data_IF_538027957432
#
_entry.id   IF_538027957432
#
_cell.length_a   1.000
_cell.length_b   1.000
_cell.length_c   1.000
_cell.angle_alpha   90.00
_cell.angle_beta   90.00
_cell.angle_gamma   90.00
#
_symmetry.space_group_name_H-M   'P 1'
#
loop_
_entity.id
_entity.type
_entity.pdbx_description
1 polymer ?
#
# COMPACT_ATOMS: atom_id res chain seq x y z
N UNK A 1 -36.07 -29.05 27.23
CA UNK A 1 -34.99 -30.20 27.40
C UNK A 1 -34.58 -29.10 28.35
N UNK A 2 -33.45 -29.01 28.73
CA UNK A 2 -32.23 -28.37 29.32
C UNK A 2 -31.48 -28.41 28.77
N UNK A 3 -30.51 -27.66 27.80
CA UNK A 3 -29.64 -27.37 26.96
C UNK A 3 -28.14 -27.77 28.01
N UNK A 4 -27.72 -29.24 27.10
CA UNK A 4 -26.45 -29.65 27.82
C UNK A 4 -25.10 -28.70 27.76
N UNK A 5 -24.69 -27.98 28.36
CA UNK A 5 -24.07 -26.74 28.38
C UNK A 5 -22.16 -27.21 27.96
N UNK A 6 -21.90 -28.57 28.72
CA UNK A 6 -21.01 -29.27 28.55
C UNK A 6 -20.62 -30.05 27.03
N UNK A 7 -21.85 -30.42 26.98
CA UNK A 7 -21.81 -30.87 25.61
C UNK A 7 -21.55 -29.96 24.35
N UNK A 8 -22.24 -28.63 24.49
CA UNK A 8 -21.88 -27.67 23.79
C UNK A 8 -20.30 -27.26 23.77
N UNK A 9 -20.38 -26.94 24.65
CA UNK A 9 -18.61 -26.50 25.28
C UNK A 9 -17.52 -27.54 24.51
N UNK A 10 -17.91 -28.76 24.44
CA UNK A 10 -17.04 -29.91 23.99
C UNK A 10 -17.01 -30.00 22.20
N UNK A 11 -18.06 -29.45 21.44
CA UNK A 11 -18.88 -29.62 20.34
C UNK A 11 -17.94 -28.15 19.52
N UNK A 12 -17.88 -27.27 21.04
CA UNK A 12 -16.86 -26.06 20.50
C UNK A 12 -15.37 -26.36 20.24
N UNK A 13 -15.02 -26.60 21.07
CA UNK A 13 -13.57 -27.37 21.31
C UNK A 13 -13.11 -27.97 20.04
N UNK A 14 -13.93 -29.26 19.74
CA UNK A 14 -13.43 -30.35 19.00
C UNK A 14 -13.94 -29.54 17.61
N UNK A 15 -14.93 -28.24 17.13
CA UNK A 15 -14.69 -27.83 16.05
C UNK A 15 -13.48 -26.73 15.60
N UNK A 16 -13.16 -26.04 17.10
CA UNK A 16 -11.53 -25.28 16.81
C UNK A 16 -10.81 -25.74 16.66
N UNK A 17 -10.32 -27.55 17.22
CA UNK A 17 -9.25 -28.13 16.70
C UNK A 17 -9.07 -28.37 15.36
N UNK A 18 -10.10 -28.76 14.57
CA UNK A 18 -10.10 -28.91 13.28
C UNK A 18 -10.15 -27.76 12.30
N UNK A 19 -10.38 -26.87 12.83
CA UNK A 19 -10.06 -25.55 12.03
C UNK A 19 -8.85 -25.29 11.95
N UNK A 20 -8.12 -25.36 13.57
CA UNK A 20 -6.69 -24.87 13.03
C UNK A 20 -5.99 -26.01 12.35
N UNK A 21 -6.19 -27.50 12.35
CA UNK A 21 -5.51 -28.22 11.68
C UNK A 21 -5.82 -28.02 10.16
N UNK A 22 -7.30 -27.49 9.73
CA UNK A 22 -7.70 -27.34 8.41
C UNK A 22 -7.03 -26.05 7.89
N UNK A 23 -6.76 -24.87 8.55
CA UNK A 23 -5.84 -23.84 8.09
C UNK A 23 -4.57 -24.18 8.69
N UNK A 24 -3.89 -24.88 9.16
CA UNK A 24 -2.24 -25.47 8.90
C UNK A 24 -2.27 -26.42 7.48
N UNK A 25 -2.92 -27.17 7.21
CA UNK A 25 -2.72 -27.74 6.17
C UNK A 25 -2.81 -27.23 5.16
N UNK A 26 -3.69 -26.04 4.95
CA UNK A 26 -4.30 -25.09 4.13
C UNK A 26 -3.04 -24.28 4.08
N UNK A 27 -2.60 -23.65 4.89
CA UNK A 27 -0.96 -23.09 4.19
C UNK A 27 0.10 -23.89 4.09
N UNK A 28 -0.18 -24.74 4.67
CA UNK A 28 1.23 -25.73 4.24
C UNK A 28 0.92 -26.13 2.45
N UNK A 29 -0.10 -26.22 1.98
CA UNK A 29 -0.76 -26.99 0.83
C UNK A 29 -0.80 -25.60 -0.18
N UNK A 30 -0.74 -24.40 0.08
CA UNK A 30 -1.15 -23.34 -0.61
C UNK A 30 -0.02 -22.20 -0.16
N UNK A 31 0.31 -22.30 0.53
CA UNK A 31 1.70 -21.14 0.69
C UNK A 31 2.89 -20.98 0.13
N UNK A 32 3.32 -21.98 -0.86
CA UNK A 32 4.30 -21.37 -1.99
C UNK A 32 2.80 -21.21 -3.28
N UNK A 33 1.49 -21.30 -3.28
CA UNK A 33 0.96 -20.61 -4.35
C UNK A 33 0.71 -19.04 -3.89
N UNK A 34 0.67 -18.98 -2.80
CA UNK A 34 0.50 -17.64 -2.14
C UNK A 34 1.48 -16.84 -2.30
N UNK A 35 2.55 -17.43 -2.35
CA UNK A 35 4.03 -16.77 -2.14
C UNK A 35 4.50 -16.71 -4.08
N UNK A 36 4.21 -17.27 -4.78
CA UNK A 36 4.23 -17.57 -6.38
C UNK A 36 3.32 -16.55 -6.79
N UNK A 37 2.12 -16.12 -6.71
CA UNK A 37 1.25 -14.87 -6.97
C UNK A 37 2.24 -14.01 -6.52
N UNK A 38 3.11 -13.45 -5.33
CA UNK A 38 3.48 -12.37 -4.77
C UNK A 38 5.31 -12.14 -5.72
N UNK A 39 5.27 -13.46 -6.65
CA UNK A 39 6.55 -13.64 -7.36
C UNK A 39 6.18 -12.69 -8.83
N UNK A 40 5.20 -12.34 -9.16
CA UNK A 40 5.29 -11.77 -10.38
C UNK A 40 5.36 -10.47 -10.38
N UNK A 41 6.38 -9.74 -10.41
CA UNK A 41 7.38 -8.98 -10.97
C UNK A 41 7.52 -8.18 -9.06
N UNK A 42 9.07 -8.34 -8.81
CA UNK A 42 9.69 -7.45 -7.80
C UNK A 42 9.43 -6.16 -8.77
N UNK A 43 8.35 -5.38 -8.55
CA UNK A 43 8.21 -4.07 -9.41
C UNK A 43 9.29 -3.02 -8.35
N UNK A 44 9.64 -2.68 -9.15
CA UNK A 44 10.99 -1.33 -8.48
C UNK A 44 10.05 -0.67 -7.53
N UNK A 45 10.60 -1.21 -6.14
CA UNK A 45 9.60 0.15 -5.08
C UNK A 45 9.82 1.73 -5.56
N UNK A 46 8.73 2.24 -6.34
CA UNK A 46 8.21 3.34 -6.54
C UNK A 46 8.62 3.87 -7.81
N UNK A 47 7.33 3.05 -8.44
CA UNK A 47 7.21 3.04 -10.07
C UNK A 47 7.28 4.53 -10.73
N UNK A 48 6.67 5.32 -10.07
CA UNK A 48 6.13 6.73 -9.99
C UNK A 48 7.30 7.17 -10.21
N UNK A 49 7.50 8.04 -8.61
CA UNK A 49 8.90 8.07 -8.65
C UNK A 49 10.41 8.19 -9.15
N UNK A 50 10.60 7.61 -9.58
CA UNK A 50 11.51 6.41 -10.49
C UNK A 50 11.27 7.10 -11.92
N UNK A 51 10.36 6.66 -12.76
CA UNK A 51 9.47 7.26 -13.69
C UNK A 51 9.81 8.57 -14.01
N UNK A 52 9.31 9.62 -12.73
CA UNK A 52 10.01 11.07 -12.95
C UNK A 52 11.17 11.39 -12.62
N UNK A 53 12.18 10.86 -11.92
CA UNK A 53 13.51 10.24 -11.76
C UNK A 53 14.61 10.56 -13.18
N UNK A 54 14.09 9.59 -13.95
CA UNK A 54 14.75 9.29 -14.92
C UNK A 54 14.01 10.02 -16.30
N UNK A 55 12.81 11.03 -16.35
CA UNK A 55 12.97 11.52 -17.27
C UNK A 55 12.90 13.37 -16.94
N UNK A 56 13.25 13.55 -15.80
CA UNK A 56 13.34 15.12 -15.38
C UNK A 56 14.62 15.36 -14.78
N UNK A 57 15.29 14.22 -14.35
CA UNK A 57 16.36 14.40 -13.50
C UNK A 57 16.15 15.20 -11.99
N UNK A 58 17.33 15.70 -11.40
CA UNK A 58 17.29 15.73 -10.00
C UNK A 58 16.74 17.21 -9.79
N UNK A 59 16.75 18.08 -10.93
CA UNK A 59 16.44 19.39 -10.83
C UNK A 59 14.88 19.22 -11.49
N UNK A 60 14.46 18.62 -11.89
CA UNK A 60 13.20 18.67 -12.26
C UNK A 60 12.10 17.97 -10.71
N UNK A 61 12.79 16.95 -10.25
CA UNK A 61 11.91 16.10 -8.89
C UNK A 61 12.02 17.46 -7.99
N UNK A 62 13.49 18.74 -7.68
CA UNK A 62 13.52 19.27 -6.96
C UNK A 62 12.47 20.58 -7.44
N UNK A 63 11.91 20.73 -8.94
CA UNK A 63 10.89 21.50 -9.42
C UNK A 63 9.78 21.23 -8.94
N UNK A 64 9.82 19.80 -8.83
CA UNK A 64 8.42 19.65 -8.28
C UNK A 64 8.15 19.24 -7.13
N UNK A 65 9.20 19.10 -6.08
CA UNK A 65 8.60 18.81 -4.26
C UNK A 65 9.63 20.11 -3.55
N UNK A 66 10.35 20.67 -3.93
CA UNK A 66 11.19 21.65 -3.33
C UNK A 66 12.24 20.96 -2.67
N UNK A 67 12.86 19.55 -3.31
CA UNK A 67 13.63 19.01 -2.36
C UNK A 67 14.48 18.36 -3.20
N UNK A 68 15.59 18.07 -2.37
CA UNK A 68 16.76 17.36 -3.27
C UNK A 68 16.27 16.29 -3.50
N UNK A 69 16.63 14.78 -4.32
CA UNK A 69 16.03 13.62 -4.12
C UNK A 69 16.81 12.83 -3.01
N UNK A 70 17.95 13.52 -2.02
CA UNK A 70 18.26 12.90 -0.90
C UNK A 70 17.46 13.24 0.37
N UNK A 71 17.06 15.09 0.01
CA UNK A 71 16.55 15.40 0.97
C UNK A 71 14.96 14.36 1.19
N UNK A 72 14.24 14.64 0.18
CA UNK A 72 13.21 13.29 -0.03
C UNK A 72 13.53 12.22 0.65
N UNK A 73 14.62 11.26 0.07
CA UNK A 73 14.72 10.25 0.98
C UNK A 73 14.66 10.25 2.66
N UNK A 74 15.24 11.39 2.97
CA UNK A 74 15.73 11.69 4.06
C UNK A 74 14.09 11.94 5.09
N UNK A 75 13.26 12.85 4.26
CA UNK A 75 12.05 12.93 4.75
C UNK A 75 11.20 11.32 4.57
N UNK A 76 10.90 10.87 3.84
CA UNK A 76 10.56 9.61 3.49
C UNK A 76 10.61 8.57 4.70
N UNK A 77 12.09 8.52 5.12
CA UNK A 77 12.64 7.50 6.40
C UNK A 77 12.12 8.11 7.46
N UNK A 78 11.38 9.63 7.69
CA UNK A 78 10.28 9.72 9.01
C UNK A 78 9.27 9.59 8.83
N UNK A 79 8.27 9.20 8.00
CA UNK A 79 7.02 8.81 7.71
C UNK A 79 6.35 7.63 6.84
N UNK A 80 7.83 6.97 6.67
CA UNK A 80 7.73 5.58 5.88
C UNK A 80 6.72 4.38 6.70
N UNK A 81 6.94 4.36 8.28
CA UNK A 81 6.31 3.04 8.95
C UNK A 81 5.08 3.74 8.74
N UNK A 82 4.53 4.72 9.44
CA UNK A 82 3.50 5.47 9.38
C UNK A 82 2.45 5.18 8.25
N UNK A 83 3.42 5.54 6.57
CA UNK A 83 2.89 5.49 5.11
C UNK A 83 2.33 4.19 4.96
N UNK A 84 3.03 2.80 4.79
CA UNK A 84 3.08 2.12 4.71
C UNK A 84 2.03 1.03 5.43
N UNK A 85 1.88 1.36 7.42
CA UNK A 85 0.97 0.88 7.99
C UNK A 85 -0.21 1.60 7.86
N UNK A 86 -1.06 3.00 7.44
CA UNK A 86 -1.71 3.86 6.73
C UNK A 86 -1.84 2.78 5.36
N UNK A 87 -1.49 2.89 4.42
CA UNK A 87 -1.86 2.46 3.09
C UNK A 87 -1.85 0.99 2.65
N UNK A 88 -1.38 0.22 3.56
CA UNK A 88 -1.91 -1.28 3.90
C UNK A 88 -3.27 -1.59 4.38
N UNK A 89 -3.21 -0.67 5.67
CA UNK A 89 -5.00 -0.82 6.15
C UNK A 89 -6.22 -0.69 4.86
N UNK A 90 -6.82 -1.91 5.06
CA UNK A 90 -8.27 -1.19 4.34
C UNK A 90 -8.44 -1.29 2.86
N UNK A 91 -7.44 -1.75 1.95
CA UNK A 91 -7.03 -2.06 1.03
C UNK A 91 -6.72 -3.30 0.07
N UNK A 92 -7.99 -4.00 -0.67
CA UNK A 92 -7.94 -5.29 -1.01
C UNK A 92 -6.79 -5.76 -2.42
N UNK A 93 -6.94 -5.44 -3.19
CA UNK A 93 -5.89 -5.43 -4.31
C UNK A 93 -4.66 -4.83 -4.11
N UNK A 94 -3.21 -5.09 -4.00
CA UNK A 94 -2.56 -4.48 -3.87
C UNK A 94 -2.64 -3.66 -5.18
N UNK A 95 -2.21 -2.32 -4.46
CA UNK A 95 -2.23 -0.98 -5.65
C UNK A 95 -1.10 -1.05 -6.78
N UNK A 96 -0.85 -0.92 -7.84
CA UNK A 96 0.44 -0.54 -8.44
C UNK A 96 0.82 0.99 -8.35
N UNK A 97 0.45 1.88 -7.40
CA UNK A 97 1.32 3.03 -6.92
C UNK A 97 1.75 2.47 -5.44
N UNK A 98 2.74 2.63 -5.18
CA UNK A 98 3.27 2.57 -3.90
C UNK A 98 3.22 3.75 -2.83
N UNK A 99 3.34 3.57 -1.47
CA UNK A 99 3.05 4.57 -0.10
C UNK A 99 3.63 5.25 -0.82
N UNK A 100 4.99 5.67 -1.13
CA UNK A 100 6.32 6.60 -1.04
C UNK A 100 5.84 7.24 -2.91
N UNK A 101 5.04 6.55 -4.12
CA UNK A 101 4.68 7.45 -4.97
C UNK A 101 3.53 8.16 -4.82
N UNK A 102 2.70 7.93 -3.62
CA UNK A 102 2.01 8.83 -2.93
C UNK A 102 2.13 9.60 -2.26
N UNK A 103 3.33 9.57 -1.70
CA UNK A 103 3.75 10.58 -0.60
C UNK A 103 4.41 11.89 -1.34
N UNK A 104 5.03 11.19 -2.82
CA UNK A 104 6.13 11.92 -4.08
C UNK A 104 4.66 12.96 -4.49
N UNK A 105 3.74 12.46 -4.80
CA UNK A 105 2.43 13.23 -5.47
C UNK A 105 1.97 13.79 -4.36
N UNK A 106 1.71 13.88 -3.35
CA UNK A 106 1.11 14.42 -2.13
C UNK A 106 2.08 15.90 -1.99
N UNK A 107 3.26 15.78 -2.12
CA UNK A 107 4.32 16.70 -1.70
C UNK A 107 4.33 17.52 -3.36
N UNK A 108 4.44 17.07 -4.34
CA UNK A 108 3.91 17.78 -5.87
C UNK A 108 2.70 18.79 -5.13
N UNK A 109 1.42 18.28 -5.00
CA UNK A 109 0.11 19.27 -5.18
C UNK A 109 0.78 20.41 -3.86
N UNK A 110 1.09 19.99 -2.72
CA UNK A 110 1.48 20.76 -1.66
C UNK A 110 2.65 22.03 -2.35
N UNK A 111 3.02 21.80 -3.29
CA UNK A 111 4.12 22.77 -3.93
C UNK A 111 3.31 23.51 -4.71
N UNK A 112 2.67 23.32 -5.63
CA UNK A 112 1.52 23.76 -6.45
C UNK A 112 0.75 24.24 -6.65
N UNK A 113 -0.09 23.99 -5.68
CA UNK A 113 -1.45 24.29 -5.22
C UNK A 113 -2.49 24.62 -5.73
N UNK A 114 -2.51 23.30 -7.11
CA UNK A 114 -3.29 23.22 -7.93
C UNK A 114 -4.96 22.54 -7.63
N UNK A 115 -5.82 22.46 -9.31
CA UNK A 115 -7.00 21.47 -9.36
C UNK A 115 -6.51 20.36 -9.15
N UNK A 116 -7.10 19.16 -8.56
CA UNK A 116 -6.50 17.92 -8.41
C UNK A 116 -6.69 17.72 -10.35
N UNK A 117 -7.69 18.10 -10.86
CA UNK A 117 -7.46 17.51 -12.01
C UNK A 117 -6.13 17.74 -13.31
N UNK A 118 -5.70 18.76 -12.33
CA UNK A 118 -4.39 19.25 -13.69
C UNK A 118 -3.31 18.35 -12.99
N UNK A 119 -3.20 18.12 -11.83
CA UNK A 119 -2.25 17.43 -10.75
C UNK A 119 -2.22 15.64 -11.74
N UNK A 120 -3.83 15.54 -11.57
CA UNK A 120 -3.87 13.76 -11.91
C UNK A 120 -3.58 13.80 -13.17
N UNK A 121 -3.65 14.66 -14.22
CA UNK A 121 -3.10 14.69 -15.53
C UNK A 121 -1.96 14.40 -16.27
N UNK A 122 -1.31 15.29 -14.90
CA UNK A 122 0.71 14.80 -14.45
C UNK A 122 1.16 13.51 -14.47
N UNK A 123 0.45 13.32 -13.17
CA UNK A 123 0.51 11.58 -13.09
C UNK A 123 -0.66 10.34 -13.81
N UNK A 124 -0.85 10.85 -15.04
CA UNK A 124 -2.09 9.75 -15.58
C UNK A 124 -3.07 9.06 -15.01
N UNK A 125 -4.00 10.15 -13.96
CA UNK A 125 -4.67 9.45 -12.92
C UNK A 125 -6.10 10.08 -13.21
N UNK A 126 -7.60 10.04 -12.77
CA UNK A 126 -8.45 10.38 -13.08
C UNK A 126 -8.18 10.81 -11.67
N UNK A 127 -9.11 12.54 -11.56
CA UNK A 127 -9.50 13.38 -10.51
C UNK A 127 -9.35 12.54 -9.17
N UNK A 128 -10.77 12.05 -9.35
CA UNK A 128 -11.49 11.53 -7.83
C UNK A 128 -10.49 10.52 -7.16
N UNK A 129 -9.63 9.81 -8.32
CA UNK A 129 -8.65 8.41 -7.64
C UNK A 129 -7.20 8.64 -7.06
N UNK A 130 -6.75 10.20 -8.13
CA UNK A 130 -5.57 10.74 -7.72
C UNK A 130 -5.54 11.87 -6.10
N UNK A 131 -6.69 12.58 -5.86
CA UNK A 131 -7.10 12.77 -4.40
C UNK A 131 -7.30 11.62 -3.27
N UNK A 132 -8.04 10.63 -3.52
CA UNK A 132 -8.04 9.74 -2.63
C UNK A 132 -6.88 8.76 -2.43
N UNK A 133 -6.16 8.45 -3.28
CA UNK A 133 -4.35 8.07 -3.27
C UNK A 133 -3.85 9.61 -2.38
N UNK A 134 -3.71 10.64 -2.42
CA UNK A 134 -3.06 11.95 -2.18
C UNK A 134 -3.66 11.98 -0.51
N UNK A 135 -4.86 11.73 -0.13
CA UNK A 135 -5.47 11.57 1.20
C UNK A 135 -5.52 10.57 1.93
N UNK A 136 -4.99 9.63 1.52
CA UNK A 136 -4.44 8.51 2.01
C UNK A 136 -2.83 8.60 2.90
N UNK A 137 -2.23 10.02 2.25
CA UNK A 137 -0.95 10.12 2.94
C UNK A 137 -1.34 11.06 3.79
N UNK A 138 -2.65 11.80 4.24
CA UNK A 138 -2.82 12.84 4.87
C UNK A 138 -3.42 12.58 6.29
#
# INVERSE_FOLDING_TARGET
MPINTNAAFNRLQDQNIRDQSFLQTSFIEYCDAASSVSEMDEIPNNPIMDHFVADLGSEGIRSLTNFTISEFETLWSFVDDAMNSAWLEGRGRRSTTSPKDCFFMAMTVLKHYSSWDKHAADFGFKAPTFEKACNACA
#
